data_IF_631517304598
#
_entry.id   IF_631517304598
#
_cell.length_a   1.000
_cell.length_b   1.000
_cell.length_c   1.000
_cell.angle_alpha   90.00
_cell.angle_beta   90.00
_cell.angle_gamma   90.00
#
_symmetry.space_group_name_H-M   'P 1'
#
loop_
_entity.id
_entity.type
_entity.pdbx_description
1 polymer ?
#
# COMPACT_ATOMS: atom_id res chain seq x y z
N UNK A 1 -0.89 -12.60 -4.19
CA UNK A 1 -1.95 -12.00 -2.99
C UNK A 1 -3.21 -12.98 -2.56
N UNK A 2 -3.71 -12.76 -1.92
CA UNK A 2 -5.31 -14.03 -1.43
C UNK A 2 -6.03 -13.17 -2.50
N UNK A 3 -7.25 -13.92 -3.44
CA UNK A 3 -8.21 -13.61 -3.94
C UNK A 3 -9.71 -13.37 -3.03
N UNK A 4 -9.04 -12.06 -1.66
CA UNK A 4 -9.85 -11.37 -1.33
C UNK A 4 -10.44 -10.15 -2.20
N UNK A 5 -12.04 -10.10 -2.26
CA UNK A 5 -12.59 -9.06 -2.39
C UNK A 5 -11.68 -7.35 -1.79
N UNK A 6 -10.80 -6.82 -2.83
CA UNK A 6 -10.31 -5.28 -2.39
C UNK A 6 -11.33 -4.61 -2.47
N UNK A 7 -11.94 -4.19 -1.25
CA UNK A 7 -12.84 -3.23 -0.81
C UNK A 7 -12.16 -2.22 0.09
N UNK A 8 -12.07 -0.92 -0.42
CA UNK A 8 -11.60 0.26 0.08
C UNK A 8 -12.63 0.99 0.41
N UNK A 9 -12.55 1.62 1.37
CA UNK A 9 -13.94 2.96 1.69
C UNK A 9 -14.69 2.76 0.75
N UNK A 10 -15.61 1.75 0.34
CA UNK A 10 -17.10 1.52 -0.29
C UNK A 10 -16.36 1.11 -1.66
N UNK A 11 -14.81 1.84 -2.38
CA UNK A 11 -14.49 1.37 -3.32
C UNK A 11 -14.06 -0.50 -4.02
N UNK A 12 -14.23 -0.97 -4.84
CA UNK A 12 -13.79 -1.87 -4.87
C UNK A 12 -12.67 -1.74 -5.97
N UNK A 13 -11.22 -2.21 -5.63
CA UNK A 13 -10.12 -2.53 -6.79
C UNK A 13 -10.44 -3.49 -7.77
N UNK A 14 -10.40 -3.34 -9.24
CA UNK A 14 -10.45 -4.71 -9.84
C UNK A 14 -9.17 -5.76 -9.97
N UNK A 15 -9.39 -6.82 -10.15
CA UNK A 15 -8.39 -7.89 -10.18
C UNK A 15 -7.02 -7.11 -11.29
N UNK A 16 -7.74 -6.74 -12.60
CA UNK A 16 -7.02 -6.57 -13.46
C UNK A 16 -5.75 -4.87 -13.11
N UNK A 17 -6.19 -4.25 -11.91
CA UNK A 17 -5.46 -3.12 -11.43
C UNK A 17 -4.39 -3.23 -9.92
N UNK A 18 -4.71 -5.07 -9.21
CA UNK A 18 -3.92 -5.42 -8.51
C UNK A 18 -3.28 -5.55 -8.94
N UNK A 19 -3.09 -6.98 -10.45
CA UNK A 19 -1.69 -7.46 -11.05
C UNK A 19 -1.31 -6.34 -11.55
N UNK A 20 -1.87 -4.86 -12.23
CA UNK A 20 -0.80 -4.40 -12.45
C UNK A 20 -0.22 -3.11 -11.70
N UNK A 21 -0.89 -3.15 -10.73
CA UNK A 21 0.25 -3.31 -9.11
C UNK A 21 1.46 -3.78 -9.04
N UNK A 22 1.41 -5.31 -8.88
CA UNK A 22 2.35 -5.87 -8.49
C UNK A 22 2.59 -5.88 -9.94
N UNK A 23 3.12 -6.21 -10.97
CA UNK A 23 3.37 -5.59 -11.73
C UNK A 23 4.95 -4.53 -11.69
N UNK A 24 4.04 -3.79 -11.83
CA UNK A 24 4.47 -2.26 -11.27
C UNK A 24 5.71 -2.48 -10.15
N UNK A 25 5.23 -2.94 -9.20
CA UNK A 25 6.59 -3.60 -8.01
C UNK A 25 7.40 -4.41 -8.82
N UNK A 26 7.32 -5.49 -9.15
CA UNK A 26 7.89 -6.22 -9.85
C UNK A 26 8.85 -5.38 -10.90
N UNK A 27 8.69 -4.78 -11.57
CA UNK A 27 9.47 -4.02 -12.66
C UNK A 27 10.26 -2.99 -12.28
N UNK A 28 9.73 -2.03 -11.37
CA UNK A 28 10.59 -1.14 -10.60
C UNK A 28 12.00 -1.16 -10.00
N UNK A 29 13.05 -0.63 -10.37
CA UNK A 29 14.35 -1.19 -10.39
C UNK A 29 14.78 -0.23 -8.70
N UNK A 30 14.41 -0.65 -7.21
CA UNK A 30 15.47 -0.01 -6.98
C UNK A 30 13.85 0.60 -5.66
N UNK A 31 13.73 1.47 -6.25
CA UNK A 31 12.11 2.15 -5.46
C UNK A 31 11.35 2.35 -5.92
N UNK A 32 10.08 1.93 -5.30
CA UNK A 32 8.51 1.81 -5.53
C UNK A 32 7.79 3.49 -5.45
N UNK A 33 7.52 3.84 -6.57
CA UNK A 33 7.05 5.33 -6.57
C UNK A 33 5.24 5.09 -6.43
N UNK A 34 4.81 5.33 -4.52
CA UNK A 34 3.43 5.54 -4.43
C UNK A 34 2.64 6.49 -5.04
N UNK A 35 3.65 7.18 -5.69
CA UNK A 35 2.29 8.09 -6.53
C UNK A 35 2.01 7.55 -7.66
N UNK A 36 2.84 7.36 -8.32
CA UNK A 36 2.84 6.34 -9.56
C UNK A 36 1.72 5.52 -9.48
N UNK A 37 1.43 4.62 -8.60
CA UNK A 37 1.09 3.38 -8.50
C UNK A 37 -0.02 3.73 -7.82
N UNK A 38 -0.77 4.88 -7.44
CA UNK A 38 -2.13 5.66 -7.20
C UNK A 38 -3.05 6.11 -8.48
N UNK A 39 -1.63 7.05 -9.12
CA UNK A 39 -2.69 7.05 -10.63
C UNK A 39 -2.62 5.88 -11.16
N UNK A 40 -2.08 5.07 -11.30
CA UNK A 40 -2.59 3.83 -12.16
C UNK A 40 -4.23 3.03 -11.02
N UNK A 41 -4.28 3.30 -9.74
CA UNK A 41 -5.05 1.91 -9.25
C UNK A 41 -6.34 3.50 -9.13
N UNK A 42 -6.22 4.69 -8.79
CA UNK A 42 -7.32 5.84 -9.13
C UNK A 42 -8.55 5.66 -10.16
N UNK A 43 -7.68 5.78 -11.21
CA UNK A 43 -8.88 5.72 -11.98
C UNK A 43 -9.83 4.11 -12.53
N UNK A 44 -8.92 3.19 -11.95
CA UNK A 44 -9.47 1.44 -12.21
C UNK A 44 -10.37 1.47 -10.53
N UNK A 45 -10.86 2.23 -9.88
CA UNK A 45 -11.23 1.97 -8.85
C UNK A 45 -12.61 2.17 -8.94
N UNK A 46 -13.65 1.03 -8.75
CA UNK A 46 -15.06 0.99 -9.11
C UNK A 46 -15.98 1.31 -7.78
N UNK A 47 -16.56 2.50 -7.38
CA UNK A 47 -17.55 2.88 -6.81
C UNK A 47 -18.68 2.01 -7.27
N UNK A 48 -18.73 1.17 -5.48
CA UNK A 48 -19.57 0.40 -5.31
C UNK A 48 -20.75 0.74 -3.95
N UNK A 49 -20.55 1.08 -2.93
CA UNK A 49 -21.29 2.36 -2.22
C UNK A 49 -19.90 3.29 -1.44
N UNK A 50 -19.46 4.15 -2.06
CA UNK A 50 -18.95 5.31 -1.12
C UNK A 50 -18.88 5.62 -0.04
N UNK A 51 -18.10 5.71 0.88
CA UNK A 51 -18.43 6.46 2.50
C UNK A 51 -18.77 7.80 1.80
N UNK A 52 -19.90 8.56 2.51
CA UNK A 52 -20.24 10.34 2.14
C UNK A 52 -18.52 10.92 2.36
N UNK A 53 -17.87 10.96 3.46
CA UNK A 53 -16.21 11.27 3.80
C UNK A 53 -15.36 10.75 3.08
N UNK A 54 -15.65 9.83 2.03
CA UNK A 54 -13.98 9.51 1.66
C UNK A 54 -14.24 9.81 -0.12
N UNK A 55 -13.10 10.28 -0.32
CA UNK A 55 -13.12 10.96 -1.96
C UNK A 55 -12.15 9.24 -2.66
N UNK A 56 -12.04 9.13 -3.82
CA UNK A 56 -11.68 8.05 -4.71
C UNK A 56 -10.34 7.98 -4.46
N UNK A 57 -9.26 9.33 -4.39
CA UNK A 57 -7.91 9.43 -3.94
C UNK A 57 -7.60 9.11 -2.92
N UNK A 58 -8.20 8.68 -1.55
CA UNK A 58 -8.12 8.53 -0.78
C UNK A 58 -9.00 7.09 -0.16
N UNK A 59 -9.57 6.71 -1.08
CA UNK A 59 -9.74 5.13 -1.07
C UNK A 59 -8.67 4.21 -2.26
N UNK A 60 -8.18 5.11 -3.43
CA UNK A 60 -6.55 5.06 -3.67
C UNK A 60 -5.78 4.66 -3.22
N UNK A 61 -5.09 5.35 -2.04
CA UNK A 61 -4.56 5.65 -0.90
C UNK A 61 -4.19 4.62 -0.14
N UNK A 62 -5.70 4.53 0.33
CA UNK A 62 -5.60 3.01 1.04
C UNK A 62 -5.24 1.54 0.34
N UNK A 63 -5.64 1.68 -0.71
CA UNK A 63 -5.98 -0.06 -1.61
C UNK A 63 -4.09 0.15 -2.04
N UNK A 64 -3.18 1.45 -2.31
CA UNK A 64 -1.97 1.04 -2.45
C UNK A 64 -1.68 0.63 -1.25
N UNK A 65 -1.53 1.39 -0.30
CA UNK A 65 -1.01 1.22 1.43
C UNK A 65 -1.47 -0.44 1.57
N UNK A 66 -2.04 -1.06 1.30
CA UNK A 66 -2.37 -2.08 1.56
C UNK A 66 -1.91 -3.20 0.76
N UNK A 67 -1.47 -3.04 -0.45
CA UNK A 67 -0.78 -3.56 -1.78
C UNK A 67 0.58 -3.47 -1.08
N UNK A 68 1.16 -2.52 -0.88
CA UNK A 68 2.40 -2.42 -0.10
C UNK A 68 3.15 -3.17 0.70
N UNK A 69 1.91 -3.14 1.50
CA UNK A 69 2.04 -3.83 2.64
C UNK A 69 1.91 -5.20 2.54
N UNK A 70 1.30 -5.97 1.27
CA UNK A 70 1.92 -7.16 1.29
C UNK A 70 2.67 -7.85 0.32
N UNK A 71 3.43 -6.34 -0.54
CA UNK A 71 4.37 -6.89 -0.54
C UNK A 71 5.47 -7.04 -0.16
N UNK A 72 5.61 -6.11 1.21
CA UNK A 72 6.38 -5.88 2.14
C UNK A 72 6.68 -7.59 3.08
N UNK A 73 5.44 -8.11 3.49
CA UNK A 73 4.85 -9.43 4.18
C UNK A 73 5.64 -10.29 2.65
N UNK A 74 5.24 -10.55 1.98
CA UNK A 74 5.89 -11.36 0.68
C UNK A 74 7.35 -10.87 0.32
N UNK A 75 8.04 -10.36 0.90
CA UNK A 75 9.48 -9.78 0.26
C UNK A 75 9.94 -9.38 -0.79
N UNK A 76 9.05 -8.65 -1.23
CA UNK A 76 9.28 -8.28 -2.73
C UNK A 76 9.72 -6.85 -2.21
N UNK A 77 9.67 -6.13 -1.16
CA UNK A 77 10.13 -4.90 -1.34
C UNK A 77 10.26 -4.60 -0.03
N UNK A 78 11.35 -4.18 0.09
CA UNK A 78 11.85 -3.56 1.88
C UNK A 78 11.15 -2.13 2.02
N UNK A 79 10.78 -2.06 3.01
CA UNK A 79 10.08 -0.85 3.60
C UNK A 79 11.52 0.09 4.49
N UNK A 80 12.05 0.97 4.04
CA UNK A 80 12.84 2.09 4.22
C UNK A 80 12.22 3.06 4.69
N UNK A 81 12.00 3.03 6.69
CA UNK A 81 11.78 3.80 7.14
C UNK A 81 13.10 4.73 7.86
N UNK A 82 12.91 5.99 7.67
CA UNK A 82 14.15 6.70 7.41
C UNK A 82 14.08 6.63 9.54
N UNK A 83 14.60 6.89 10.23
CA UNK A 83 14.49 6.55 11.90
C UNK A 83 13.86 7.78 12.11
N UNK A 84 14.34 8.88 11.92
CA UNK A 84 13.94 10.38 12.54
C UNK A 84 12.39 10.15 11.95
N UNK A 85 11.75 9.83 11.31
CA UNK A 85 10.21 10.08 11.13
C UNK A 85 9.36 8.79 12.24
N UNK A 86 10.36 8.23 12.74
CA UNK A 86 9.52 7.21 13.90
C UNK A 86 9.39 8.02 15.05
N UNK A 87 8.02 7.65 15.18
CA UNK A 87 7.37 8.35 16.51
C UNK A 87 8.63 7.83 17.64
N UNK A 88 8.72 8.95 18.78
CA UNK A 88 9.77 8.97 19.68
C UNK A 88 9.59 7.50 20.22
N UNK A 89 8.40 7.00 20.91
CA UNK A 89 7.82 5.71 21.14
C UNK A 89 8.34 4.38 20.79
N UNK A 90 8.66 4.61 19.24
CA UNK A 90 9.52 3.30 19.01
C UNK A 90 10.74 3.28 19.27
N UNK A 91 11.45 4.22 19.03
CA UNK A 91 13.02 4.37 19.71
C UNK A 91 13.36 3.68 21.03
N UNK A 92 12.50 3.92 21.41
CA UNK A 92 12.42 3.28 23.26
C UNK A 92 12.75 1.91 22.89
N UNK A 93 12.49 1.05 22.04
CA UNK A 93 12.89 -0.07 21.56
C UNK A 93 13.96 -0.76 21.40
N UNK A 94 15.08 -0.72 22.68
CA UNK A 94 16.38 -0.93 22.25
C UNK A 94 16.30 -2.66 22.25
N UNK A 95 16.98 -3.49 21.72
CA UNK A 95 17.10 -4.87 21.77
C UNK A 95 17.47 -5.21 23.34
N UNK A 96 16.68 -6.03 23.24
CA UNK A 96 16.64 -6.78 24.65
C UNK A 96 17.97 -7.93 24.18
N UNK A 97 19.20 -7.12 24.62
CA UNK A 97 20.03 -7.98 24.27
C UNK A 97 21.42 -7.34 23.92
N UNK A 98 22.03 -6.98 25.15
CA UNK A 98 23.38 -6.55 25.13
C UNK A 98 23.67 -7.10 26.84
N UNK A 99 23.77 -8.29 27.15
CA UNK A 99 25.27 -8.81 28.14
C UNK A 99 25.86 -8.49 28.21
#
# INVERSE_FOLDING_TARGET
MADCLHMFRGYRVPPEAVEAVRQAIIETPRRVDVRALREVVEPALVSVNPWPSTTRSEAARCAVSAFLFDAVRAGLVKRRVNAWQLPAWWRVRKPTGAA
#
